data_IF_302334390279
#
_entry.id   IF_302334390279
#
_cell.length_a   1.000
_cell.length_b   1.000
_cell.length_c   1.000
_cell.angle_alpha   90.00
_cell.angle_beta   90.00
_cell.angle_gamma   90.00
#
_symmetry.space_group_name_H-M   'P 1'
#
loop_
_entity.id
_entity.type
_entity.pdbx_description
1 polymer ?
#
# COMPACT_ATOMS: atom_id res chain seq x y z
N UNK A 1 15.90 -9.91 6.61
CA UNK A 1 14.69 -8.80 7.03
C UNK A 1 13.76 -8.46 6.15
N UNK A 2 12.65 -8.93 6.44
CA UNK A 2 11.72 -8.53 5.40
C UNK A 2 10.66 -7.04 5.94
N UNK A 3 10.73 -6.26 7.05
CA UNK A 3 10.76 -4.80 7.27
C UNK A 3 9.81 -4.75 8.55
N UNK A 4 9.00 -3.75 8.64
CA UNK A 4 8.57 -3.63 9.99
C UNK A 4 7.03 -3.58 9.97
N UNK A 5 6.77 -4.39 10.78
CA UNK A 5 5.46 -5.22 11.33
C UNK A 5 4.74 -4.27 12.06
N UNK A 6 3.48 -4.17 11.81
CA UNK A 6 2.34 -3.90 12.87
C UNK A 6 1.15 -4.62 13.10
N UNK A 7 0.45 -4.71 14.43
CA UNK A 7 -0.50 -5.67 14.70
C UNK A 7 -2.05 -5.14 15.38
N UNK A 8 -2.90 -4.65 14.68
CA UNK A 8 -3.99 -4.42 14.82
C UNK A 8 -5.44 -5.22 15.41
N UNK A 9 -5.65 -5.16 16.24
CA UNK A 9 -6.63 -6.54 16.70
C UNK A 9 -8.24 -5.76 16.82
N UNK A 10 -9.19 -6.80 16.12
CA UNK A 10 -10.18 -6.97 16.00
C UNK A 10 -11.05 -4.86 16.11
N UNK A 11 -11.83 -4.72 16.93
CA UNK A 11 -12.60 -3.41 16.98
C UNK A 11 -11.30 -1.89 16.86
N UNK A 12 -9.82 -2.23 16.78
CA UNK A 12 -9.22 -1.36 16.88
C UNK A 12 -8.84 -0.65 15.72
N UNK A 13 -9.42 -1.25 14.45
CA UNK A 13 -9.57 -0.75 12.81
C UNK A 13 -10.75 0.37 13.21
N UNK A 14 -11.52 0.63 14.06
CA UNK A 14 -12.46 1.23 13.88
C UNK A 14 -11.62 3.24 14.50
N UNK A 15 -10.19 2.92 14.79
CA UNK A 15 -9.77 4.16 15.57
C UNK A 15 -9.33 5.20 14.22
N UNK A 16 -9.29 6.39 14.47
CA UNK A 16 -9.08 7.12 13.37
C UNK A 16 -7.68 7.89 13.69
N UNK A 17 -7.30 8.13 15.31
CA UNK A 17 -6.28 8.52 15.46
C UNK A 17 -5.24 7.68 15.54
N UNK A 18 -5.31 6.33 15.60
CA UNK A 18 -4.96 4.72 15.59
C UNK A 18 -4.18 4.48 14.06
N UNK A 19 -5.06 4.54 13.40
CA UNK A 19 -4.81 4.74 11.67
C UNK A 19 -3.49 5.78 11.55
N UNK A 20 -3.61 6.59 11.95
CA UNK A 20 -2.95 8.11 11.67
C UNK A 20 -1.97 7.92 12.99
N UNK A 21 -1.74 6.98 13.55
CA UNK A 21 -0.37 7.06 14.12
C UNK A 21 0.41 6.02 13.33
N UNK A 22 -0.06 4.52 13.38
CA UNK A 22 0.46 3.83 12.37
C UNK A 22 1.18 4.73 10.84
N UNK A 23 0.34 5.33 10.16
CA UNK A 23 0.49 5.84 8.82
C UNK A 23 2.19 6.55 9.51
N UNK A 24 1.99 7.31 10.71
CA UNK A 24 3.89 7.95 10.91
C UNK A 24 4.53 6.98 11.01
N UNK A 25 4.56 5.94 11.67
CA UNK A 25 5.46 4.77 11.96
C UNK A 25 5.80 3.68 10.62
N UNK A 26 5.33 4.07 9.42
CA UNK A 26 5.39 3.49 8.15
C UNK A 26 5.33 1.98 8.71
N UNK A 27 4.80 1.18 8.75
CA UNK A 27 4.64 0.08 8.54
C UNK A 27 5.23 -0.84 7.11
N UNK A 28 5.80 -2.03 6.95
CA UNK A 28 5.72 -2.49 5.98
C UNK A 28 4.23 -3.59 5.45
N UNK A 29 3.92 -3.78 6.77
CA UNK A 29 2.70 -4.81 6.75
C UNK A 29 2.47 -4.65 7.95
N UNK A 30 1.01 -5.11 7.71
CA UNK A 30 -0.11 -4.76 9.26
C UNK A 30 -0.65 -6.28 9.48
N UNK A 31 -0.74 -6.65 9.99
CA UNK A 31 -1.68 -7.96 10.42
C UNK A 31 -2.84 -7.36 11.60
N UNK A 32 -3.82 -7.74 10.30
CA UNK A 32 -5.55 -7.77 11.19
C UNK A 32 -5.39 -8.83 11.62
N UNK A 33 -6.07 -9.23 12.52
CA UNK A 33 -6.66 -10.39 13.49
C UNK A 33 -8.16 -9.97 14.32
N UNK A 34 -8.80 -10.88 13.79
CA UNK A 34 -10.74 -10.38 14.23
C UNK A 34 -11.57 -11.46 14.16
N UNK A 35 -12.39 -11.13 14.89
CA UNK A 35 -13.50 -11.51 14.39
C UNK A 35 -14.54 -11.99 13.90
N UNK A 36 -14.56 -10.43 13.27
CA UNK A 36 -15.43 -9.71 12.16
C UNK A 36 -14.11 -9.72 10.87
N UNK A 37 -14.31 -9.74 9.58
CA UNK A 37 -13.64 -9.54 8.60
C UNK A 37 -13.03 -7.82 8.62
N UNK A 38 -13.73 -6.98 8.63
CA UNK A 38 -13.35 -5.79 8.58
C UNK A 38 -13.68 -4.83 7.29
N UNK A 39 -13.81 -6.06 5.93
CA UNK A 39 -14.10 -5.19 4.59
C UNK A 39 -13.54 -3.96 4.29
N UNK A 40 -14.13 -3.11 3.67
CA UNK A 40 -13.16 -2.00 2.88
C UNK A 40 -12.58 -1.07 4.07
N UNK A 41 -12.53 -1.22 5.46
CA UNK A 41 -11.97 -0.62 6.61
C UNK A 41 -10.29 -0.99 6.53
N UNK A 42 -10.23 -2.47 6.17
CA UNK A 42 -8.98 -2.52 6.09
C UNK A 42 -8.46 -2.32 4.80
N UNK A 43 -9.09 -2.04 3.83
CA UNK A 43 -8.10 -1.38 2.50
C UNK A 43 -8.46 0.81 2.55
N UNK A 44 -8.94 0.72 3.45
CA UNK A 44 -8.47 2.02 3.83
C UNK A 44 -7.25 2.25 4.56
N UNK A 45 -7.04 1.67 5.60
CA UNK A 45 -5.43 1.12 6.49
C UNK A 45 -4.38 0.98 5.62
N UNK A 46 -4.86 0.25 4.73
CA UNK A 46 -3.61 -0.18 3.80
C UNK A 46 -3.07 1.24 2.96
N UNK A 47 -4.01 1.71 2.37
CA UNK A 47 -3.88 2.69 1.79
C UNK A 47 -3.39 3.77 2.54
N UNK A 48 -4.01 3.96 3.71
CA UNK A 48 -3.63 5.39 4.36
C UNK A 48 -2.47 5.10 5.69
N UNK A 49 -2.14 3.72 5.60
CA UNK A 49 -0.59 3.57 5.91
C UNK A 49 0.69 3.23 4.64
N UNK A 50 -0.04 3.25 3.83
CA UNK A 50 1.00 2.23 2.25
C UNK A 50 1.83 1.25 2.82
N UNK A 51 0.77 -0.10 3.31
CA UNK A 51 1.42 -0.81 3.62
C UNK A 51 0.72 -2.17 3.40
N UNK A 52 1.23 -3.18 2.89
CA UNK A 52 0.50 -4.21 3.07
C UNK A 52 -0.75 -4.66 4.04
N UNK A 53 -1.67 -5.26 4.00
CA UNK A 53 -2.30 -5.68 5.48
C UNK A 53 -2.82 -6.91 5.36
N UNK A 54 -2.35 -8.05 5.83
CA UNK A 54 -3.16 -9.24 6.06
C UNK A 54 -4.14 -9.62 7.28
N UNK A 55 -5.01 -9.91 6.51
CA UNK A 55 -6.65 -10.14 7.44
C UNK A 55 -6.68 -11.75 7.60
N UNK A 56 -6.41 -11.74 9.22
CA UNK A 56 -6.69 -13.28 9.56
C UNK A 56 -8.10 -13.05 10.48
N UNK A 57 -9.09 -13.58 9.84
CA UNK A 57 -10.04 -13.67 10.53
C UNK A 57 -11.06 -15.19 11.26
N UNK A 58 -11.73 -15.43 11.82
CA UNK A 58 -12.22 -16.07 12.13
C UNK A 58 -13.24 -17.17 11.78
N UNK A 59 -12.77 -18.49 11.48
CA UNK A 59 -14.24 -19.46 10.78
C UNK A 59 -14.19 -19.16 9.44
N UNK A 60 -15.43 -18.93 8.74
CA UNK A 60 -15.97 -18.79 7.25
C UNK A 60 -15.59 -17.70 6.82
N UNK A 61 -15.19 -16.69 7.38
CA UNK A 61 -15.24 -15.22 7.46
C UNK A 61 -13.87 -14.71 5.94
N UNK A 62 -14.06 -14.14 5.48
CA UNK A 62 -13.06 -13.84 4.06
C UNK A 62 -11.79 -13.24 4.57
N UNK A 63 -10.94 -14.13 4.27
CA UNK A 63 -9.59 -13.21 4.44
C UNK A 63 -9.22 -13.12 3.55
N UNK A 64 -8.59 -11.79 3.79
CA UNK A 64 -7.62 -10.65 2.53
C UNK A 64 -6.29 -10.75 2.59
N UNK A 65 -5.78 -10.33 1.62
CA UNK A 65 -4.66 -9.08 2.09
C UNK A 65 -4.45 -8.03 0.87
N UNK A 66 -4.15 -7.25 1.25
CA UNK A 66 -4.62 -6.03 0.65
C UNK A 66 -3.43 -5.40 0.23
N UNK A 67 -3.23 -4.80 -0.66
CA UNK A 67 -1.76 -4.23 -1.01
C UNK A 67 -1.65 -2.69 -0.79
N UNK A 68 -0.71 -1.97 -0.60
CA UNK A 68 0.18 -0.68 -0.26
C UNK A 68 -1.04 0.78 -0.45
N UNK A 69 -1.30 0.25 -1.65
CA UNK A 69 -2.57 1.19 -2.38
C UNK A 69 -4.06 1.00 -2.36
N UNK A 70 -4.42 0.10 -1.65
CA UNK A 70 -5.71 -0.30 -1.26
C UNK A 70 -6.42 -1.61 -2.18
N UNK A 71 -5.52 -1.92 -3.29
CA UNK A 71 -5.93 -2.91 -3.81
C UNK A 71 -6.23 -4.58 -2.67
N UNK A 72 -6.92 -4.99 -3.82
CA UNK A 72 -7.20 -6.97 -3.11
C UNK A 72 -6.30 -7.80 -3.50
N UNK A 73 -5.14 -8.15 -3.01
CA UNK A 73 -3.93 -8.78 -3.94
C UNK A 73 -4.57 -10.69 -3.85
N UNK A 74 -5.17 -10.93 -2.59
CA UNK A 74 -5.65 -12.25 -2.15
C UNK A 74 -7.03 -12.21 -1.68
N UNK A 75 -7.41 -13.33 -1.56
CA UNK A 75 -8.94 -13.17 -1.39
C UNK A 75 -9.36 -14.63 -1.17
N UNK A 76 -9.38 -14.98 0.46
CA UNK A 76 -10.18 -16.42 0.40
C UNK A 76 -11.68 -16.64 0.37
N UNK A 77 -11.93 -17.88 -0.15
CA UNK A 77 -13.24 -18.60 -0.86
C UNK A 77 -14.27 -19.49 0.41
N UNK A 78 -15.22 -19.75 0.37
CA UNK A 78 -15.67 -20.96 1.26
C UNK A 78 -15.43 -21.76 0.99
N UNK A 79 -14.89 -22.26 -0.08
CA UNK A 79 -13.84 -23.32 0.44
C UNK A 79 -12.51 -23.67 0.92
N UNK A 80 -12.10 -22.92 1.11
CA UNK A 80 -10.37 -22.76 1.57
C UNK A 80 -10.62 -21.57 2.81
N UNK A 81 -10.02 -22.31 4.23
CA UNK A 81 -10.08 -21.58 5.15
C UNK A 81 -8.42 -20.88 5.44
N UNK A 82 -7.80 -20.66 4.36
CA UNK A 82 -5.98 -20.47 4.06
C UNK A 82 -6.25 -20.24 3.09
N UNK A 83 -5.56 -18.75 2.97
CA UNK A 83 -5.22 -18.51 1.37
C UNK A 83 -3.49 -17.73 2.06
N UNK A 84 -2.33 -18.25 0.51
CA UNK A 84 -1.04 -17.72 0.49
C UNK A 84 -0.74 -16.87 -0.69
N UNK A 85 0.05 -15.79 -0.36
CA UNK A 85 0.54 -15.26 -1.58
C UNK A 85 2.03 -14.72 -1.27
N UNK A 86 2.92 -14.21 -2.05
CA UNK A 86 4.65 -13.70 -1.87
C UNK A 86 3.91 -12.02 -2.00
N UNK A 87 4.37 -11.63 -1.43
CA UNK A 87 4.15 -10.04 -0.85
C UNK A 87 5.73 -9.38 -1.66
N UNK A 88 5.63 -8.06 -1.85
CA UNK A 88 7.42 -7.58 -2.10
C UNK A 88 7.51 -6.22 -1.24
N UNK A 89 8.05 -6.32 -0.30
CA UNK A 89 8.29 -4.51 0.29
C UNK A 89 9.02 -3.79 -0.27
N UNK A 90 9.88 -4.72 -1.13
CA UNK A 90 10.37 -3.33 -2.06
C UNK A 90 9.70 -2.75 -2.93
N UNK A 91 8.55 -1.99 -2.38
CA UNK A 91 7.90 -0.88 -2.98
C UNK A 91 7.74 0.33 -2.30
N UNK A 92 6.74 1.28 -3.26
CA UNK A 92 6.73 2.27 -3.15
C UNK A 92 5.05 2.81 -3.48
N UNK A 93 4.02 3.89 -2.99
CA UNK A 93 3.38 4.39 -3.50
C UNK A 93 3.59 5.64 -4.18
N UNK A 94 2.91 6.03 -5.13
CA UNK A 94 3.76 7.16 -6.03
C UNK A 94 1.79 7.81 -6.28
N UNK A 95 1.47 8.89 -6.72
CA UNK A 95 0.35 9.33 -7.68
C UNK A 95 0.70 9.41 -9.11
N UNK A 96 0.02 9.22 -9.60
CA UNK A 96 0.36 8.89 -11.67
C UNK A 96 0.14 10.34 -11.56
N UNK A 97 -0.39 11.32 -11.49
CA UNK A 97 -0.13 12.80 -11.49
C UNK A 97 1.30 13.35 -11.58
N UNK A 98 1.89 13.65 -12.21
CA UNK A 98 3.37 14.37 -12.36
C UNK A 98 4.55 13.31 -12.75
N UNK A 99 4.31 11.97 -12.43
CA UNK A 99 4.96 10.96 -12.41
C UNK A 99 5.05 9.75 -13.60
N UNK A 100 4.19 10.12 -14.79
CA UNK A 100 3.67 9.33 -16.01
C UNK A 100 4.76 9.05 -16.78
N UNK A 101 6.17 10.42 -17.00
CA UNK A 101 7.35 10.58 -17.82
C UNK A 101 8.54 9.39 -16.80
N UNK A 102 8.43 9.97 -15.98
CA UNK A 102 8.88 8.79 -15.08
C UNK A 102 9.03 7.28 -15.10
N UNK A 103 7.84 6.85 -14.78
CA UNK A 103 7.48 5.90 -15.17
C UNK A 103 7.33 5.04 -16.22
N UNK A 104 7.38 5.65 -17.52
CA UNK A 104 7.73 5.03 -18.80
C UNK A 104 8.88 4.90 -18.74
N UNK A 105 10.03 5.68 -18.48
CA UNK A 105 11.31 5.43 -18.43
C UNK A 105 12.11 4.56 -17.48
N UNK A 106 11.01 4.29 -16.34
CA UNK A 106 11.58 3.35 -15.42
C UNK A 106 10.77 1.55 -16.11
N UNK A 107 9.75 1.64 -16.81
CA UNK A 107 9.31 0.89 -17.40
C UNK A 107 10.69 0.24 -18.89
N UNK A 108 10.90 1.22 -19.43
CA UNK A 108 11.93 1.23 -20.72
C UNK A 108 13.14 0.78 -20.21
N UNK A 109 13.78 1.35 -19.03
CA UNK A 109 15.21 0.63 -18.50
C UNK A 109 15.17 -0.61 -17.95
N UNK A 110 14.05 -0.87 -17.14
CA UNK A 110 14.37 -1.82 -16.19
C UNK A 110 13.57 -3.15 -16.63
N UNK A 111 12.51 -2.94 -17.46
CA UNK A 111 11.40 -4.06 -17.82
C UNK A 111 11.22 -4.85 -16.11
N UNK A 112 11.17 -5.92 -16.90
CA UNK A 112 10.75 -6.84 -15.70
C UNK A 112 10.75 -6.72 -14.19
N UNK A 113 12.03 -5.94 -14.10
CA UNK A 113 12.15 -6.01 -12.75
C UNK A 113 11.83 -4.67 -12.12
N UNK A 114 10.76 -4.06 -13.12
CA UNK A 114 10.06 -2.75 -12.61
C UNK A 114 8.36 -3.33 -13.07
N UNK A 115 7.82 -2.78 -11.69
CA UNK A 115 6.30 -3.39 -11.93
C UNK A 115 5.53 -2.15 -11.13
N UNK A 116 4.57 -1.72 -11.87
CA UNK A 116 3.26 -0.82 -11.72
C UNK A 116 1.94 -2.09 -11.36
N UNK A 117 1.91 -1.61 -10.18
CA UNK A 117 0.51 -2.41 -10.17
C UNK A 117 -0.98 -0.99 -10.02
N UNK A 118 -1.61 -0.84 -10.62
CA UNK A 118 -2.77 0.18 -10.90
C UNK A 118 -4.03 -0.34 -10.52
N UNK A 119 -4.90 -0.21 -9.39
CA UNK A 119 -5.67 -0.61 -9.22
C UNK A 119 -7.35 0.95 -9.96
N UNK A 120 -6.22 1.57 -10.57
CA UNK A 120 -7.06 2.05 -11.71
C UNK A 120 -8.31 3.10 -11.38
N UNK A 121 -8.38 3.14 -10.02
CA UNK A 121 -10.15 3.60 -9.51
C UNK A 121 -9.23 4.91 -8.60
N UNK A 122 -7.93 5.15 -7.88
CA UNK A 122 -7.60 6.36 -7.06
C UNK A 122 -6.44 7.01 -7.55
N UNK A 123 -6.22 7.17 -8.29
CA UNK A 123 -4.59 7.40 -9.12
C UNK A 123 -3.62 7.26 -8.82
N UNK A 124 -3.53 6.61 -7.26
CA UNK A 124 -2.49 5.99 -5.97
C UNK A 124 -2.01 4.12 -6.62
N UNK A 125 -1.04 4.31 -7.02
CA UNK A 125 -0.07 3.33 -7.42
C UNK A 125 0.75 2.51 -6.77
N UNK A 126 1.16 1.34 -6.70
CA UNK A 126 2.39 0.81 -6.06
C UNK A 126 2.78 0.31 -7.22
N UNK A 127 4.04 0.99 -7.14
CA UNK A 127 5.60 0.75 -7.98
C UNK A 127 6.53 -0.23 -6.64
N UNK A 128 7.02 -1.01 -7.86
CA UNK A 128 7.70 -2.28 -7.61
C UNK A 128 8.90 -2.62 -8.15
N UNK A 129 10.18 -3.09 -7.32
CA UNK A 129 10.81 -3.52 -8.06
C UNK A 129 11.60 -5.12 -7.66
N UNK A 130 11.68 -5.80 -8.81
CA UNK A 130 11.46 -6.94 -8.27
C UNK A 130 13.22 -7.68 -7.96
N UNK A 131 14.64 -6.65 -8.63
CA UNK A 131 15.80 -7.23 -8.41
C UNK A 131 16.04 -6.81 -7.07
N UNK A 132 16.14 -7.87 -6.07
CA UNK A 132 17.04 -7.82 -4.81
C UNK A 132 17.99 -6.74 -4.66
N UNK A 133 19.01 -6.59 -5.46
CA UNK A 133 19.83 -5.62 -5.72
C UNK A 133 19.96 -4.28 -5.83
N UNK A 134 19.15 -3.68 -6.36
CA UNK A 134 17.76 -2.43 -6.88
C UNK A 134 16.59 -2.50 -5.89
N UNK A 135 16.82 -1.73 -4.85
CA UNK A 135 16.06 -1.27 -4.25
C UNK A 135 14.76 0.07 -4.97
N UNK A 136 13.82 -0.07 -4.93
CA UNK A 136 12.97 0.68 -5.42
C UNK A 136 12.93 2.59 -5.01
N UNK A 137 13.74 2.96 -3.65
CA UNK A 137 14.26 3.97 -3.57
C UNK A 137 15.28 4.55 -4.47
N UNK A 138 16.23 4.16 -5.55
CA UNK A 138 17.03 4.68 -6.48
C UNK A 138 15.87 4.53 -7.43
N UNK A 139 15.79 3.46 -8.12
CA UNK A 139 14.25 3.66 -9.29
C UNK A 139 13.66 5.69 -8.90
N UNK A 140 13.17 5.41 -7.91
CA UNK A 140 12.21 6.46 -7.25
C UNK A 140 13.29 8.01 -7.43
N UNK A 141 14.64 8.04 -6.82
CA UNK A 141 15.38 9.04 -7.23
C UNK A 141 15.85 9.24 -8.38
N UNK A 142 16.18 8.06 -9.15
CA UNK A 142 16.71 7.77 -10.92
C UNK A 142 15.67 8.71 -11.79
N UNK A 143 14.53 8.24 -11.77
CA UNK A 143 13.54 8.56 -12.35
C UNK A 143 12.61 10.41 -11.50
N UNK A 144 13.10 11.21 -10.61
CA UNK A 144 12.75 11.87 -9.73
C UNK A 144 11.06 11.67 -9.60
N UNK A 145 10.47 10.25 -9.33
CA UNK A 145 9.17 9.93 -9.33
C UNK A 145 8.71 10.50 -7.69
N UNK A 146 7.70 11.42 -7.66
CA UNK A 146 7.03 11.53 -6.48
C UNK A 146 6.22 10.48 -5.89
N UNK A 147 6.71 10.67 -4.56
CA UNK A 147 5.99 9.67 -3.74
C UNK A 147 4.49 10.14 -3.43
N UNK A 148 3.27 9.34 -2.64
CA UNK A 148 2.13 9.77 -2.81
C UNK A 148 2.02 10.94 -1.45
N UNK A 149 2.41 10.87 -0.46
CA UNK A 149 2.57 11.30 0.58
C UNK A 149 3.08 13.19 0.36
N UNK A 150 4.06 12.73 0.03
CA UNK A 150 4.82 14.00 -0.88
C UNK A 150 3.64 14.61 -1.99
N UNK A 151 3.21 14.52 -2.75
CA UNK A 151 2.01 14.64 -3.39
C UNK A 151 0.73 15.20 -2.69
N UNK A 152 0.75 14.55 -1.65
CA UNK A 152 -0.61 14.54 -1.63
C UNK A 152 -0.12 16.26 0.05
N UNK A 153 0.90 16.20 0.53
CA UNK A 153 1.42 16.94 1.41
C UNK A 153 1.40 18.35 0.56
N UNK A 154 1.66 18.40 -0.69
CA UNK A 154 2.07 19.61 -1.59
C UNK A 154 0.55 19.83 -1.82
N UNK A 155 -0.51 19.09 -2.00
CA UNK A 155 -1.96 19.55 -2.33
C UNK A 155 -2.55 20.17 -1.08
N UNK A 156 -2.06 19.45 -0.03
CA UNK A 156 -2.66 20.09 1.37
C UNK A 156 -2.11 21.65 1.54
N UNK A 157 -0.78 21.99 1.52
CA UNK A 157 -0.18 23.39 1.53
C UNK A 157 -1.41 24.28 0.26
N UNK A 158 -1.47 23.78 -0.76
CA UNK A 158 -2.25 24.51 -2.04
C UNK A 158 -3.58 25.07 -1.53
N UNK A 159 -4.39 23.66 -1.39
CA UNK A 159 -5.88 24.13 -0.63
C UNK A 159 -6.19 25.26 0.85
N UNK A 160 -4.67 24.80 1.73
CA UNK A 160 -4.74 25.77 2.85
C UNK A 160 -4.78 27.21 2.48
N UNK A 161 -3.80 27.25 1.50
CA UNK A 161 -3.42 28.99 0.74
C UNK A 161 -4.25 29.75 0.05
N UNK A 162 -5.50 28.55 -0.70
CA UNK A 162 -6.75 29.02 -1.26
C UNK A 162 -7.81 29.08 -0.73
N UNK A 163 -7.88 28.92 0.55
CA UNK A 163 -8.98 29.02 2.06
C UNK A 163 -8.75 30.09 2.90
N UNK A 164 -7.47 31.25 2.28
CA UNK A 164 -7.53 32.27 3.25
C UNK A 164 -7.62 33.65 2.21
#
# INVERSE_FOLDING_TARGET
>A
DFGRLGFVTCFDLNFRDLIEAYAKEKPDVICFQSAYDGDFWRRVWSYTCRAYLIGCTVGHLAKEIDGPSGEVIMHSHNYFYTSTTKINTNCRVIHLDDNWGGIQKAIDKYGDRFEMRNPGAVGAVTVLSHDPALPIDDIIREFGLILWDDYYARSVRLRGGALK
#
